data_IF_418140407417
#
_entry.id   IF_418140407417
#
_cell.length_a   1.000
_cell.length_b   1.000
_cell.length_c   1.000
_cell.angle_alpha   90.00
_cell.angle_beta   90.00
_cell.angle_gamma   90.00
#
_symmetry.space_group_name_H-M   'P 1'
#
loop_
_entity.id
_entity.type
_entity.pdbx_description
1 polymer ?
#
# COMPACT_ATOMS: atom_id res chain seq x y z
N UNK A 1 -57.06 -39.22 45.89
CA UNK A 1 -56.57 -37.63 45.40
C UNK A 1 -55.45 -37.80 46.08
N UNK A 2 -54.26 -37.27 45.18
CA UNK A 2 -53.06 -37.17 45.19
C UNK A 2 -52.20 -38.27 45.89
N UNK A 3 -50.87 -38.52 44.94
CA UNK A 3 -49.99 -39.17 45.08
C UNK A 3 -48.92 -39.04 44.34
N UNK A 4 -47.59 -39.23 44.65
CA UNK A 4 -46.74 -38.16 44.28
C UNK A 4 -46.25 -39.03 42.67
N UNK A 5 -45.37 -38.18 41.48
CA UNK A 5 -45.13 -39.15 40.61
C UNK A 5 -43.46 -39.36 40.88
N UNK A 6 -43.14 -40.11 40.28
CA UNK A 6 -41.77 -40.94 40.98
C UNK A 6 -40.12 -40.19 39.60
N UNK A 7 -39.57 -40.19 40.10
CA UNK A 7 -38.07 -39.40 39.23
C UNK A 7 -37.37 -40.39 38.15
N UNK A 8 -37.48 -40.23 37.20
CA UNK A 8 -37.00 -41.03 36.07
C UNK A 8 -35.27 -41.41 36.41
N UNK A 9 -34.28 -42.01 36.35
CA UNK A 9 -33.17 -42.50 36.56
C UNK A 9 -32.32 -42.57 35.23
N UNK A 10 -31.04 -42.02 36.00
CA UNK A 10 -29.62 -41.91 35.20
C UNK A 10 -29.08 -42.85 34.64
N UNK A 11 -28.64 -42.67 33.14
CA UNK A 11 -27.21 -42.88 32.69
C UNK A 11 -26.96 -43.04 31.09
N UNK A 12 -25.87 -42.64 30.33
CA UNK A 12 -24.77 -41.83 30.84
C UNK A 12 -24.03 -41.77 29.11
N UNK A 13 -23.30 -41.03 28.83
CA UNK A 13 -22.40 -40.89 27.51
C UNK A 13 -21.82 -40.05 27.58
N UNK A 14 -19.97 -39.88 27.38
CA UNK A 14 -19.64 -38.29 27.59
C UNK A 14 -19.30 -37.99 26.09
N UNK A 15 -18.18 -37.02 25.69
CA UNK A 15 -18.10 -35.66 25.53
C UNK A 15 -17.98 -34.87 24.34
N UNK A 16 -18.65 -33.88 24.46
CA UNK A 16 -18.41 -33.18 22.52
C UNK A 16 -17.66 -31.62 23.56
N UNK A 17 -16.69 -31.52 22.76
CA UNK A 17 -16.09 -30.20 23.37
C UNK A 17 -16.88 -29.17 23.44
N UNK A 18 -17.15 -28.18 23.71
CA UNK A 18 -17.61 -26.48 23.64
C UNK A 18 -16.25 -25.72 23.95
N UNK A 19 -15.26 -25.60 22.65
CA UNK A 19 -14.32 -24.52 22.51
C UNK A 19 -14.55 -23.79 21.39
N UNK A 20 -14.73 -22.60 20.77
CA UNK A 20 -14.27 -21.71 21.55
C UNK A 20 -15.06 -20.37 22.08
N UNK A 21 -15.23 -19.26 22.75
CA UNK A 21 -15.92 -18.24 23.52
C UNK A 21 -14.82 -17.57 21.99
N UNK A 22 -16.05 -16.12 22.20
CA UNK A 22 -15.81 -15.47 20.93
C UNK A 22 -14.53 -14.65 20.93
N UNK A 23 -13.89 -14.62 19.90
CA UNK A 23 -12.25 -14.01 19.50
C UNK A 23 -12.40 -12.60 19.97
N UNK A 24 -11.95 -11.65 21.23
CA UNK A 24 -12.61 -10.25 21.08
C UNK A 24 -12.46 -9.59 19.88
N UNK A 25 -13.07 -8.46 19.23
CA UNK A 25 -12.81 -8.17 18.07
C UNK A 25 -11.48 -7.41 18.49
N UNK A 26 -10.64 -7.25 17.64
CA UNK A 26 -9.07 -7.17 17.42
C UNK A 26 -9.35 -5.57 17.51
N UNK A 27 -9.20 -4.92 18.90
CA UNK A 27 -8.99 -3.54 18.25
C UNK A 27 -7.45 -3.52 17.44
N UNK A 28 -7.72 -2.94 15.87
CA UNK A 28 -6.30 -3.09 15.30
C UNK A 28 -5.33 -2.10 16.04
N UNK A 29 -4.24 -3.38 15.59
CA UNK A 29 -2.53 -2.44 16.27
C UNK A 29 -2.93 -1.07 16.08
N UNK A 30 -2.59 -0.46 17.33
CA UNK A 30 -3.08 0.87 17.31
C UNK A 30 -1.88 1.52 16.35
N UNK A 31 -1.73 2.20 15.04
CA UNK A 31 -1.14 3.04 14.10
C UNK A 31 -0.98 4.42 13.96
N UNK A 32 -0.57 4.93 15.19
CA UNK A 32 -0.84 6.16 15.46
C UNK A 32 0.11 6.88 14.51
N UNK A 33 -0.02 7.79 13.51
CA UNK A 33 0.80 8.75 12.47
C UNK A 33 1.22 9.85 12.93
N UNK A 34 2.12 10.33 12.21
CA UNK A 34 2.92 11.86 12.93
C UNK A 34 2.02 12.53 12.01
N UNK A 35 2.77 13.97 11.87
CA UNK A 35 2.13 15.53 11.48
C UNK A 35 2.51 15.16 9.87
N UNK A 36 2.38 16.02 9.09
CA UNK A 36 2.87 16.36 7.66
C UNK A 36 3.83 17.12 7.99
N UNK A 37 5.60 17.08 7.09
CA UNK A 37 6.47 17.23 7.76
C UNK A 37 7.25 16.86 6.23
N UNK A 38 8.72 17.75 6.48
CA UNK A 38 9.31 17.51 5.24
C UNK A 38 10.36 16.02 4.98
N UNK A 39 10.97 15.66 4.22
CA UNK A 39 11.81 14.71 4.69
C UNK A 39 12.78 15.03 5.80
N UNK A 40 13.48 13.96 6.19
CA UNK A 40 14.56 14.14 7.19
C UNK A 40 14.31 14.33 8.64
N UNK A 41 13.32 14.47 8.40
CA UNK A 41 12.33 15.67 9.82
C UNK A 41 12.38 16.75 9.56
N UNK A 42 12.47 17.81 10.60
CA UNK A 42 13.04 19.16 11.24
C UNK A 42 14.01 19.42 11.05
N UNK A 43 15.22 18.21 11.42
CA UNK A 43 16.55 18.44 11.82
C UNK A 43 17.65 18.47 10.55
N UNK A 44 16.76 17.85 9.44
CA UNK A 44 17.48 18.24 8.13
C UNK A 44 18.64 16.86 7.96
N UNK A 45 18.70 15.88 8.53
CA UNK A 45 20.00 15.81 8.71
C UNK A 45 19.93 14.22 7.44
N UNK A 46 20.11 14.72 6.20
CA UNK A 46 20.37 14.01 5.15
C UNK A 46 21.86 13.49 5.54
N UNK A 47 21.51 11.95 5.10
CA UNK A 47 22.90 11.51 4.04
C UNK A 47 23.10 11.18 2.80
N UNK A 48 23.48 12.53 2.33
CA UNK A 48 23.65 12.46 1.14
C UNK A 48 23.48 13.89 0.89
N UNK A 49 24.23 14.55 -1.29
CA UNK A 49 24.00 15.94 -1.06
C UNK A 49 22.79 16.22 -1.49
N UNK A 50 22.16 17.43 -0.72
CA UNK A 50 20.78 17.55 -1.49
C UNK A 50 20.65 18.91 -2.76
N UNK A 51 19.90 18.68 -3.37
CA UNK A 51 19.21 19.83 -4.45
C UNK A 51 18.69 20.72 -3.52
N UNK A 52 19.53 21.88 -3.81
CA UNK A 52 19.19 23.17 -3.14
C UNK A 52 17.62 24.15 -3.63
N UNK A 53 16.57 23.47 -3.30
CA UNK A 53 15.53 24.61 -3.93
C UNK A 53 14.01 23.91 -3.55
N UNK A 54 14.34 24.20 -2.12
CA UNK A 54 13.03 24.14 -0.97
C UNK A 54 12.79 25.35 -0.49
N UNK A 55 12.10 26.98 -0.68
CA UNK A 55 11.77 27.28 0.04
C UNK A 55 10.54 27.01 1.41
N UNK A 56 11.21 27.20 2.62
CA UNK A 56 10.74 27.01 4.18
C UNK A 56 10.29 28.09 4.41
N UNK A 57 8.62 27.47 4.38
CA UNK A 57 7.35 28.14 5.43
C UNK A 57 6.26 27.37 5.51
N UNK A 58 6.71 27.01 7.12
CA UNK A 58 5.83 26.35 7.23
C UNK A 58 3.87 26.40 7.11
N UNK A 59 3.36 27.58 7.19
CA UNK A 59 2.34 27.97 7.01
C UNK A 59 1.39 28.38 5.86
N UNK A 60 2.35 28.39 5.06
CA UNK A 60 1.42 28.85 3.65
C UNK A 60 0.58 27.02 2.72
N UNK A 61 -0.62 27.33 2.63
CA UNK A 61 -0.88 26.35 1.42
C UNK A 61 -0.45 26.56 0.25
N UNK A 62 0.74 25.76 0.02
CA UNK A 62 1.05 25.87 -1.41
C UNK A 62 0.27 24.79 -1.58
N UNK A 63 -0.46 24.87 -3.07
CA UNK A 63 -0.81 23.79 -3.97
C UNK A 63 0.40 22.96 -3.84
N UNK A 64 0.26 21.51 -4.14
CA UNK A 64 1.08 20.34 -4.62
C UNK A 64 2.01 20.96 -5.78
N UNK A 65 2.71 21.67 -6.16
CA UNK A 65 3.73 22.38 -7.56
C UNK A 65 4.33 21.21 -8.04
N UNK A 66 4.56 19.70 -7.25
CA UNK A 66 5.20 19.22 -7.86
C UNK A 66 4.55 17.48 -7.88
N UNK A 67 3.27 17.10 -8.31
CA UNK A 67 2.94 15.54 -8.42
C UNK A 67 4.50 14.79 -9.18
N UNK A 68 5.31 14.64 -8.41
CA UNK A 68 6.14 13.22 -9.19
C UNK A 68 5.65 12.43 -10.34
N UNK A 69 6.05 12.55 -11.39
CA UNK A 69 6.04 10.89 -12.23
C UNK A 69 6.56 9.91 -11.88
N UNK A 70 5.90 8.63 -12.05
CA UNK A 70 6.41 7.58 -11.33
C UNK A 70 5.78 6.20 -11.62
N UNK A 71 6.26 4.92 -12.00
CA UNK A 71 5.77 3.96 -12.85
C UNK A 71 4.99 3.10 -11.70
N UNK A 72 4.05 2.21 -11.65
CA UNK A 72 3.99 1.31 -10.56
C UNK A 72 4.84 0.65 -10.20
N UNK A 73 5.73 -0.05 -11.06
CA UNK A 73 6.59 -0.80 -10.86
C UNK A 73 7.47 -0.02 -9.62
N UNK A 74 7.80 1.21 -10.16
CA UNK A 74 8.87 1.58 -9.16
C UNK A 74 8.06 1.86 -7.71
N UNK A 75 6.36 2.04 -7.90
CA UNK A 75 6.15 2.03 -6.53
C UNK A 75 5.99 1.19 -5.51
N UNK A 76 5.99 -0.22 -6.35
CA UNK A 76 6.18 -1.36 -6.00
C UNK A 76 7.47 -1.76 -5.36
N UNK A 77 8.28 -1.92 -6.18
CA UNK A 77 9.78 -1.73 -5.83
C UNK A 77 9.88 -1.02 -4.76
N UNK A 78 9.58 0.20 -4.14
CA UNK A 78 10.22 1.18 -3.11
C UNK A 78 9.10 0.75 -1.79
N UNK A 79 7.69 0.00 -1.96
CA UNK A 79 7.49 -0.74 -1.24
C UNK A 79 8.47 -1.97 -0.74
N UNK A 80 8.56 -2.39 -1.49
CA UNK A 80 9.34 -3.86 -0.90
C UNK A 80 10.67 -3.66 -0.47
N UNK A 81 11.42 -2.78 -0.90
CA UNK A 81 12.48 -2.50 -0.28
C UNK A 81 12.03 -2.02 1.55
N UNK A 82 11.15 -1.49 1.50
CA UNK A 82 11.07 -1.45 3.20
C UNK A 82 11.03 -2.42 3.37
N UNK A 83 9.53 -3.54 3.41
CA UNK A 83 9.36 -4.95 3.56
C UNK A 83 11.00 -5.50 3.75
N UNK A 84 11.52 -5.59 2.73
CA UNK A 84 12.63 -6.56 2.55
C UNK A 84 13.41 -5.67 4.38
N UNK A 85 13.96 -4.78 4.46
CA UNK A 85 14.39 -4.59 5.40
C UNK A 85 13.73 -4.38 6.46
N UNK A 86 12.61 -4.08 7.09
CA UNK A 86 11.87 -4.40 7.92
C UNK A 86 11.80 -3.35 8.22
N UNK A 87 11.59 -2.59 8.29
CA UNK A 87 11.54 -0.54 8.87
C UNK A 87 10.16 -0.36 9.90
N UNK A 88 11.65 -0.38 10.82
CA UNK A 88 10.71 -0.29 12.16
C UNK A 88 9.61 0.83 12.61
N UNK A 89 8.17 0.00 12.63
CA UNK A 89 7.46 1.20 13.20
C UNK A 89 7.76 2.55 14.40
N UNK A 90 7.74 3.83 13.73
CA UNK A 90 7.97 4.73 14.55
C UNK A 90 7.26 5.79 13.70
N UNK A 91 6.22 6.96 14.80
CA UNK A 91 5.94 8.04 14.67
C UNK A 91 6.65 9.35 14.48
N UNK A 92 8.00 9.43 15.14
CA UNK A 92 9.03 9.91 15.08
C UNK A 92 10.24 9.76 14.40
N UNK A 93 10.60 9.08 13.92
CA UNK A 93 11.82 8.38 13.19
C UNK A 93 11.46 8.56 11.65
N UNK A 94 12.87 8.74 11.28
CA UNK A 94 12.70 8.91 9.88
C UNK A 94 13.57 8.28 9.42
N UNK A 95 13.38 6.67 8.08
CA UNK A 95 14.32 6.11 7.62
C UNK A 95 15.20 6.93 6.98
N UNK A 96 16.18 5.99 6.13
CA UNK A 96 17.83 6.67 5.60
C UNK A 96 17.06 7.46 4.50
N UNK A 97 16.31 7.14 3.76
CA UNK A 97 15.53 7.95 2.42
C UNK A 97 14.59 8.59 2.62
N UNK A 98 14.32 9.55 4.33
CA UNK A 98 14.00 10.70 4.61
C UNK A 98 12.39 10.64 4.95
N UNK A 99 11.80 9.33 4.84
CA UNK A 99 10.37 9.44 5.00
C UNK A 99 10.18 8.78 6.50
N UNK A 100 8.71 9.21 7.15
CA UNK A 100 8.68 8.84 8.23
C UNK A 100 8.33 7.51 8.43
N UNK A 101 8.09 6.72 9.70
CA UNK A 101 8.00 5.65 9.61
C UNK A 101 7.02 4.87 9.89
N UNK A 102 5.76 5.94 9.61
CA UNK A 102 4.30 5.09 9.90
C UNK A 102 3.97 5.27 8.65
N UNK A 103 2.36 4.63 8.70
CA UNK A 103 1.44 3.97 7.65
C UNK A 103 1.58 5.09 6.68
N UNK A 104 1.26 6.58 6.53
CA UNK A 104 1.21 7.55 6.04
C UNK A 104 2.63 7.97 5.35
N UNK A 105 3.41 8.20 6.16
CA UNK A 105 4.90 8.14 5.97
C UNK A 105 5.65 7.07 4.70
N UNK A 106 5.40 5.60 4.85
CA UNK A 106 5.31 4.61 4.16
C UNK A 106 4.59 4.91 2.99
N UNK A 107 3.39 5.59 2.45
CA UNK A 107 2.62 5.51 1.20
C UNK A 107 3.40 6.74 0.19
N UNK A 108 3.58 7.72 1.46
CA UNK A 108 4.60 9.10 1.12
C UNK A 108 5.69 8.49 0.24
N UNK A 109 6.63 7.71 1.08
CA UNK A 109 7.83 7.26 0.31
C UNK A 109 7.19 6.55 -0.53
N UNK A 110 6.22 5.10 -0.69
CA UNK A 110 5.69 4.37 -2.26
C UNK A 110 5.56 5.26 -3.03
N UNK A 111 5.05 6.38 -3.11
CA UNK A 111 4.65 7.49 -4.66
C UNK A 111 5.56 8.26 -4.39
N UNK A 112 6.41 8.52 -3.68
CA UNK A 112 7.53 9.10 -3.91
C UNK A 112 7.57 10.70 -3.85
N UNK A 113 6.34 10.63 -2.72
CA UNK A 113 5.95 12.33 -2.44
C UNK A 113 7.61 13.50 -1.92
N UNK A 114 7.02 14.55 -2.35
CA UNK A 114 8.15 15.28 -2.08
C UNK A 114 8.47 15.97 -0.29
N UNK A 115 7.34 15.36 0.55
CA UNK A 115 7.39 15.27 1.76
C UNK A 115 6.21 14.08 2.56
N UNK A 116 6.65 14.02 3.64
CA UNK A 116 6.53 12.99 4.34
C UNK A 116 4.52 13.84 4.91
N UNK A 117 3.41 12.89 4.16
CA UNK A 117 2.08 13.79 4.43
C UNK A 117 1.43 12.27 5.40
N UNK A 118 0.20 12.49 5.95
CA UNK A 118 -0.54 12.28 6.91
C UNK A 118 -1.79 11.81 6.15
N UNK A 119 -2.36 10.86 6.84
CA UNK A 119 -4.13 10.42 6.54
C UNK A 119 -5.01 11.57 5.17
N UNK A 120 -5.10 12.95 6.28
CA UNK A 120 -6.11 13.92 6.16
C UNK A 120 -5.05 14.36 4.83
N UNK A 121 -4.22 14.03 4.31
CA UNK A 121 -3.63 15.39 3.61
C UNK A 121 -3.35 14.34 2.26
N UNK A 122 -3.05 12.72 2.36
CA UNK A 122 -2.54 12.02 1.14
C UNK A 122 -3.64 12.32 0.25
N UNK A 123 -4.79 12.27 -0.11
CA UNK A 123 -5.97 12.20 -0.73
C UNK A 123 -5.62 13.45 -2.09
N UNK A 124 -4.93 14.81 -1.67
CA UNK A 124 -4.98 15.98 -2.33
C UNK A 124 -3.42 15.29 -3.40
N UNK A 125 -2.54 14.42 -3.27
CA UNK A 125 -1.72 13.75 -4.44
C UNK A 125 -2.69 12.60 -5.33
N UNK A 126 -3.21 12.28 -5.08
CA UNK A 126 -4.40 11.23 -5.88
C UNK A 126 -6.03 11.37 -6.21
N UNK A 127 -6.20 10.91 -7.15
CA UNK A 127 -7.68 11.01 -7.60
C UNK A 127 -8.09 9.57 -6.84
N UNK A 128 -9.70 9.45 -6.55
CA UNK A 128 -10.53 8.82 -5.75
C UNK A 128 -10.44 7.44 -7.18
N UNK A 129 -10.89 6.15 -6.80
CA UNK A 129 -10.93 5.22 -7.54
C UNK A 129 -12.00 4.82 -7.30
N UNK A 130 -12.61 3.47 -8.42
CA UNK A 130 -13.22 2.26 -7.59
C UNK A 130 -12.73 0.98 -7.33
N UNK A 131 -12.95 0.55 -6.59
CA UNK A 131 -13.13 -0.89 -6.64
C UNK A 131 -12.39 -1.68 -7.50
N UNK A 132 -13.13 -1.93 -8.45
CA UNK A 132 -12.94 -2.30 -9.80
C UNK A 132 -11.58 -1.57 -10.78
N UNK A 133 -11.73 -0.50 -10.45
CA UNK A 133 -10.12 0.13 -11.01
C UNK A 133 -8.19 -0.02 -10.51
N UNK A 134 -8.65 -0.75 -9.10
CA UNK A 134 -7.57 -1.42 -8.55
C UNK A 134 -6.78 -1.63 -9.20
N UNK A 135 -5.34 -0.96 -9.07
CA UNK A 135 -3.93 -1.08 -9.80
C UNK A 135 -3.07 -1.19 -8.68
N UNK A 136 -1.74 -2.45 -8.64
CA UNK A 136 -0.85 -2.20 -7.67
C UNK A 136 -0.26 -0.69 -7.51
N UNK A 137 0.14 -0.23 -6.24
CA UNK A 137 0.63 0.72 -6.05
C UNK A 137 -0.63 1.77 -5.62
N UNK A 138 -2.12 1.64 -6.37
CA UNK A 138 -2.75 2.60 -5.84
C UNK A 138 -2.66 2.07 -4.08
N UNK A 139 -3.51 3.00 -3.48
CA UNK A 139 -3.94 2.99 -2.12
C UNK A 139 -5.24 2.96 -1.66
N UNK A 140 -5.27 2.44 -0.22
CA UNK A 140 -6.70 2.38 0.65
C UNK A 140 -6.75 3.20 1.90
N UNK A 141 -7.39 4.42 1.78
CA UNK A 141 -7.55 4.95 2.64
C UNK A 141 -8.35 5.33 3.48
N UNK A 142 -8.01 5.26 4.49
CA UNK A 142 -8.92 5.62 5.53
C UNK A 142 -8.80 6.72 6.75
N UNK A 143 -9.59 7.89 6.69
CA UNK A 143 -9.20 8.92 7.47
C UNK A 143 -10.42 9.06 8.54
N UNK A 144 -10.21 8.60 10.28
CA UNK A 144 -10.98 9.04 11.02
C UNK A 144 -10.62 10.36 11.61
N UNK A 145 -11.95 11.52 10.86
CA UNK A 145 -11.51 13.05 11.60
C UNK A 145 -12.15 13.34 12.55
N UNK A 146 -12.11 12.40 13.85
CA UNK A 146 -12.42 12.32 15.12
C UNK A 146 -11.40 12.06 16.15
N UNK A 147 -10.82 10.85 15.40
CA UNK A 147 -9.45 10.63 15.61
C UNK A 147 -8.56 10.46 14.51
N UNK A 148 -7.87 11.47 14.16
CA UNK A 148 -7.19 12.01 12.78
C UNK A 148 -5.48 11.21 13.24
N UNK A 149 -4.87 11.22 14.46
CA UNK A 149 -3.61 10.72 14.73
C UNK A 149 -3.91 9.32 15.30
N UNK A 150 -5.04 8.62 15.99
CA UNK A 150 -4.64 7.16 16.49
C UNK A 150 -5.81 6.38 15.49
N UNK A 151 -6.84 6.99 15.04
CA UNK A 151 -7.83 5.88 14.45
C UNK A 151 -8.12 5.98 13.11
N UNK A 152 -6.71 6.55 11.90
CA UNK A 152 -6.52 6.48 10.47
C UNK A 152 -5.53 5.13 10.40
N UNK A 153 -5.98 4.85 8.88
CA UNK A 153 -5.04 3.99 8.69
C UNK A 153 -4.79 4.17 7.25
N UNK A 154 -3.54 3.57 6.51
CA UNK A 154 -3.70 3.36 4.75
C UNK A 154 -2.38 2.52 4.74
N UNK A 155 -3.22 1.80 3.68
CA UNK A 155 -2.30 0.85 2.79
C UNK A 155 -2.09 0.73 1.17
N UNK A 156 -1.36 0.43 0.96
CA UNK A 156 -0.83 0.20 -0.25
C UNK A 156 -1.31 -0.91 -0.85
N UNK A 157 -2.50 -0.68 -2.04
CA UNK A 157 -2.53 -2.07 -2.67
C UNK A 157 -1.31 -2.61 -3.80
N UNK A 158 -1.11 -4.12 -3.11
CA UNK A 158 -0.08 -4.92 -3.85
C UNK A 158 -0.70 -5.63 -5.25
N UNK A 159 -2.05 -6.00 -5.39
CA UNK A 159 -2.75 -6.65 -5.93
C UNK A 159 -3.68 -8.21 -5.80
N UNK A 160 -5.14 -8.03 -6.41
CA UNK A 160 -5.70 -9.14 -5.53
C UNK A 160 -5.06 -10.55 -5.79
N UNK A 161 -5.28 -10.94 -4.50
CA UNK A 161 -4.61 -12.81 -4.38
C UNK A 161 -5.40 -13.82 -5.69
N UNK A 162 -6.91 -13.41 -6.06
CA UNK A 162 -6.99 -13.80 -7.14
C UNK A 162 -8.47 -13.31 -7.68
N UNK A 163 -8.96 -13.59 -8.81
CA UNK A 163 -10.42 -13.26 -10.00
C UNK A 163 -11.45 -13.02 -8.64
N UNK A 164 -11.82 -13.38 -7.92
CA UNK A 164 -12.77 -13.04 -6.65
C UNK A 164 -12.84 -11.89 -6.28
N UNK A 165 -11.56 -11.23 -6.03
CA UNK A 165 -11.30 -9.74 -5.57
C UNK A 165 -11.67 -9.55 -4.43
N UNK A 166 -11.67 -10.77 -2.96
CA UNK A 166 -12.31 -10.35 -1.33
C UNK A 166 -10.84 -10.36 -0.68
N UNK A 167 -10.03 -10.74 -1.47
CA UNK A 167 -8.61 -10.70 -0.69
C UNK A 167 -7.50 -9.77 -1.70
N UNK A 168 -6.70 -9.25 -1.33
CA UNK A 168 -5.64 -8.36 -1.82
C UNK A 168 -4.09 -8.86 -0.83
N UNK A 169 -2.66 -8.27 -1.37
CA UNK A 169 -1.73 -8.09 -1.34
C UNK A 169 -1.46 -7.11 -0.39
N UNK A 170 -1.58 -6.77 0.62
CA UNK A 170 -1.18 -5.13 1.37
C UNK A 170 0.15 -4.91 1.35
N UNK A 171 0.81 -4.38 0.81
CA UNK A 171 2.31 -3.53 1.49
C UNK A 171 1.90 -2.20 2.80
N UNK A 172 2.16 -2.04 4.04
CA UNK A 172 1.74 -1.68 5.00
C UNK A 172 2.89 -1.58 5.95
N UNK A 173 2.99 -0.51 6.57
CA UNK A 173 3.75 0.14 7.99
C UNK A 173 2.65 0.14 8.90
N UNK A 174 2.94 -0.74 9.74
CA UNK A 174 2.59 -1.16 11.24
C UNK A 174 3.03 -1.98 11.95
N UNK A 175 2.77 -2.31 13.24
CA UNK A 175 3.85 -2.40 14.20
C UNK A 175 3.57 -4.16 13.49
N UNK A 176 4.97 -4.78 14.36
CA UNK A 176 6.23 -3.97 14.47
C UNK A 176 7.13 -3.02 13.50
N UNK A 177 7.01 -3.74 12.22
CA UNK A 177 7.66 -2.96 11.29
C UNK A 177 6.90 -3.11 10.05
N UNK A 178 7.80 -2.95 8.98
CA UNK A 178 6.72 -2.95 7.60
C UNK A 178 6.73 -4.58 6.66
N UNK A 179 5.47 -5.04 6.26
CA UNK A 179 5.15 -6.09 6.04
C UNK A 179 4.58 -6.01 4.77
N UNK A 180 4.23 -7.31 4.33
CA UNK A 180 3.23 -7.36 3.19
C UNK A 180 2.32 -8.76 3.37
N UNK A 181 1.44 -8.47 3.38
CA UNK A 181 0.16 -9.99 3.88
C UNK A 181 -1.01 -9.45 3.28
N UNK A 182 -1.58 -10.84 3.04
CA UNK A 182 -2.84 -11.13 2.51
C UNK A 182 -4.01 -10.24 2.95
N UNK A 183 -4.63 -9.49 2.78
CA UNK A 183 -5.81 -8.55 3.32
C UNK A 183 -7.01 -8.63 2.76
N UNK A 184 -8.17 -8.52 3.84
CA UNK A 184 -9.55 -8.34 3.55
C UNK A 184 -9.89 -7.31 2.68
N UNK A 185 -10.92 -7.24 1.67
CA UNK A 185 -10.94 -5.74 1.32
C UNK A 185 -12.32 -5.05 2.12
N UNK A 186 -12.33 -4.05 2.02
CA UNK A 186 -11.04 -3.25 2.03
C UNK A 186 -10.11 -2.99 3.16
N UNK A 187 -10.77 -3.78 4.25
CA UNK A 187 -10.04 -3.98 5.83
C UNK A 187 -10.66 -4.69 6.67
N UNK A 188 -9.37 -5.24 7.82
CA UNK A 188 -10.38 -5.94 8.85
C UNK A 188 -10.98 -5.63 9.49
N UNK A 189 -10.53 -4.07 9.87
CA UNK A 189 -11.78 -3.26 10.20
C UNK A 189 -11.94 -1.82 9.92
N UNK A 190 -12.86 -1.55 10.02
CA UNK A 190 -13.61 0.16 9.18
C UNK A 190 -13.81 -0.27 7.55
N UNK A 191 -13.87 -1.38 7.32
CA UNK A 191 -13.88 -1.66 5.99
C UNK A 191 -14.72 -0.81 5.11
N UNK A 192 -15.52 -0.58 5.53
CA UNK A 192 -17.03 0.48 4.92
C UNK A 192 -16.00 2.18 4.73
N UNK A 193 -15.18 2.40 5.70
CA UNK A 193 -14.57 3.97 5.43
C UNK A 193 -13.49 4.16 4.26
N UNK A 194 -13.04 2.66 4.57
CA UNK A 194 -11.71 2.83 2.87
C UNK A 194 -12.09 3.51 1.51
N UNK A 195 -11.15 3.90 1.40
CA UNK A 195 -11.73 4.89 0.05
C UNK A 195 -10.73 4.30 -0.89
N UNK A 196 -10.27 3.87 -1.87
CA UNK A 196 -9.46 3.84 -2.72
C UNK A 196 -8.85 5.24 -3.70
N UNK A 197 -7.88 5.07 -3.69
CA UNK A 197 -6.60 6.39 -4.64
C UNK A 197 -6.08 5.64 -5.24
N UNK A 198 -5.76 6.60 -6.32
CA UNK A 198 -5.08 6.60 -7.76
C UNK A 198 -4.10 7.74 -7.06
N UNK A 199 -2.52 7.38 -7.11
CA UNK A 199 -1.74 8.85 -7.18
C UNK A 199 -1.56 9.58 -8.76
N UNK A 200 -1.54 10.71 -8.82
CA UNK A 200 -1.67 11.26 -9.99
C UNK A 200 -0.32 11.46 -10.77
N UNK A 201 0.55 10.88 -10.26
CA UNK A 201 1.75 10.72 -11.07
C UNK A 201 2.39 9.22 -11.65
N UNK A 202 1.03 8.89 -11.43
CA UNK A 202 1.32 7.59 -12.12
C UNK A 202 1.57 7.59 -13.74
N UNK A 203 2.66 7.25 -14.32
CA UNK A 203 2.47 6.89 -15.56
C UNK A 203 2.24 5.91 -16.17
N UNK A 204 2.02 5.39 -17.49
CA UNK A 204 2.45 4.36 -18.03
C UNK A 204 3.80 3.69 -17.78
N UNK A 205 4.36 2.91 -17.64
CA UNK A 205 5.82 2.11 -17.55
C UNK A 205 5.99 1.99 -19.26
N UNK A 206 7.33 2.10 -19.66
CA UNK A 206 7.63 1.65 -21.34
C UNK A 206 7.84 0.45 -21.05
N UNK A 207 7.91 -0.43 -19.82
CA UNK A 207 7.47 -1.99 -19.26
C UNK A 207 6.37 -2.49 -19.28
N UNK A 208 5.55 -1.33 -19.32
CA UNK A 208 3.72 -1.74 -19.39
C UNK A 208 3.60 -1.75 -20.74
N UNK A 209 3.38 -2.59 -21.63
CA UNK A 209 3.52 -2.93 -22.79
C UNK A 209 2.46 -2.03 -23.87
N UNK A 210 2.19 -0.89 -24.03
CA UNK A 210 1.34 -0.08 -24.82
C UNK A 210 2.13 1.06 -24.85
N UNK A 211 2.82 1.10 -26.75
CA UNK A 211 3.26 2.20 -27.62
C UNK A 211 1.81 2.79 -27.83
N UNK A 212 1.25 3.37 -27.22
CA UNK A 212 0.02 4.39 -28.24
C UNK A 212 1.23 5.04 -29.65
N UNK A 213 0.86 3.98 -30.75
CA UNK A 213 1.13 4.72 -32.13
C UNK A 213 0.98 5.96 -32.44
N UNK A 214 1.38 6.82 -32.30
CA UNK A 214 1.16 8.51 -33.04
C UNK A 214 2.11 8.41 -33.95
N UNK A 215 1.56 8.21 -35.21
CA UNK A 215 1.58 7.99 -36.72
C UNK A 215 2.74 8.84 -36.68
N UNK A 216 3.67 8.23 -36.98
CA UNK A 216 4.64 9.18 -38.47
C UNK A 216 4.76 7.89 -39.41
N UNK A 217 5.06 8.61 -40.41
CA UNK A 217 4.95 8.49 -41.98
C UNK A 217 6.40 7.80 -41.86
N UNK A 218 6.80 7.16 -42.55
CA UNK A 218 8.27 6.99 -43.33
C UNK A 218 9.05 5.50 -42.64
N UNK A 219 8.69 4.03 -43.19
CA UNK A 219 9.85 3.48 -43.22
C UNK A 219 11.29 3.42 -42.45
N UNK A 220 11.05 2.40 -41.54
CA UNK A 220 12.16 1.55 -41.39
C UNK A 220 12.17 0.29 -40.90
N UNK A 221 11.86 -0.95 -41.90
CA UNK A 221 12.20 -1.99 -42.19
C UNK A 221 13.50 -2.79 -41.30
N UNK A 222 13.26 -3.72 -40.67
CA UNK A 222 14.18 -3.89 -39.78
C UNK A 222 13.81 -5.28 -39.05
N UNK A 223 13.25 -6.06 -40.02
CA UNK A 223 13.55 -7.38 -39.46
C UNK A 223 14.17 -8.30 -38.47
N UNK A 224 12.82 -8.90 -37.78
CA UNK A 224 12.99 -9.81 -36.60
C UNK A 224 14.13 -11.43 -36.79
N UNK A 225 14.54 -11.41 -36.02
CA UNK A 225 15.19 -12.81 -35.21
C UNK A 225 15.80 -13.81 -36.46
N UNK A 226 16.40 -14.05 -36.67
CA UNK A 226 16.64 -15.81 -35.90
C UNK A 226 18.64 -16.08 -35.13
N UNK A 227 19.04 -16.50 -34.43
CA UNK A 227 20.00 -17.59 -34.04
C UNK A 227 19.15 -18.89 -34.46
N UNK A 228 20.26 -19.75 -34.90
CA UNK A 228 19.84 -21.00 -35.14
C UNK A 228 20.77 -21.30 -36.69
N UNK A 229 22.27 -21.91 -36.41
CA UNK A 229 22.51 -22.04 -37.77
C UNK A 229 22.31 -23.49 -38.42
N UNK A 230 22.36 -23.62 -40.02
CA UNK A 230 22.63 -24.76 -40.64
C UNK A 230 23.49 -24.63 -41.12
N UNK A 231 24.35 -25.42 -41.67
CA UNK A 231 25.50 -25.35 -42.49
C UNK A 231 24.92 -25.83 -43.87
N UNK A 232 25.46 -25.13 -44.86
CA UNK A 232 25.08 -25.94 -46.17
C UNK A 232 26.68 -25.10 -47.02
N UNK A 233 27.32 -25.99 -46.87
CA UNK A 233 28.28 -25.40 -48.12
C UNK A 233 28.25 -26.34 -49.66
N UNK A 234 28.29 -24.95 -51.01
CA UNK A 234 28.03 -25.55 -52.10
C UNK A 234 29.49 -25.91 -52.65
N UNK A 235 29.83 -27.39 -53.45
CA UNK A 235 30.00 -27.05 -54.31
C UNK A 235 31.34 -25.89 -55.00
N UNK A 236 32.56 -26.59 -54.89
CA UNK A 236 33.35 -27.15 -56.37
C UNK A 236 34.76 -27.95 -56.08
#
# INVERSE_FOLDING_TARGET
MRGPRPAAPHTAGRPGLPGVPGAPADEGPGTPQGPRGPLYGPDGRTPGPADPTVPTDPTAPSPPSSVRAITRADIVERAERWVAAKVPYSTSSYWSDGYRQDCSGFVSMAWNLPANEWTGSLGQYAQRITKAELQPGDMLLFHNAADPQGGSHVVLFGGWTDSTRTTYVAYEQTRPNTLRRTTPYAYWNNSAGYVPYRHLGVTASARDGWIPAVGLPGSLTRELLTAGGVKTWRHT
#
